data_IF_504200911343
#
_entry.id   IF_504200911343
#
_cell.length_a   1.000
_cell.length_b   1.000
_cell.length_c   1.000
_cell.angle_alpha   90.00
_cell.angle_beta   90.00
_cell.angle_gamma   90.00
#
_symmetry.space_group_name_H-M   'P 1'
#
loop_
_entity.id
_entity.type
_entity.pdbx_description
1 polymer ?
#
# COMPACT_ATOMS: atom_id res chain seq x y z
N UNK A 1 11.11 22.23 10.51
CA UNK A 1 10.37 21.93 11.78
C UNK A 1 9.53 20.58 11.71
N UNK A 2 8.49 21.16 10.44
CA UNK A 2 7.32 20.28 10.28
C UNK A 2 7.44 18.54 9.96
N UNK A 3 8.84 18.70 9.23
CA UNK A 3 9.44 16.85 8.80
C UNK A 3 10.39 16.33 10.26
N UNK A 4 10.80 16.96 11.29
CA UNK A 4 10.87 16.82 12.65
C UNK A 4 9.94 16.25 13.20
N UNK A 5 8.93 16.34 12.78
CA UNK A 5 7.38 16.14 13.94
C UNK A 5 6.73 14.69 13.01
N UNK A 6 7.25 15.02 11.84
CA UNK A 6 6.58 14.03 10.95
C UNK A 6 7.47 12.40 11.48
N UNK A 7 8.69 12.75 11.43
CA UNK A 7 9.34 11.78 11.93
C UNK A 7 9.55 11.08 13.27
N UNK A 8 9.10 12.32 13.88
CA UNK A 8 9.02 11.33 15.53
C UNK A 8 7.86 11.18 16.21
N UNK A 9 6.86 11.54 15.10
CA UNK A 9 4.99 10.51 15.67
C UNK A 9 5.48 9.37 15.52
N UNK A 10 5.49 8.68 14.73
CA UNK A 10 5.64 6.98 14.52
C UNK A 10 6.84 6.72 15.78
N UNK A 11 7.68 7.31 16.03
CA UNK A 11 8.13 6.87 17.43
C UNK A 11 7.70 6.87 19.07
N UNK A 12 7.02 7.91 19.02
CA UNK A 12 5.92 8.57 19.96
C UNK A 12 4.78 7.57 20.14
N UNK A 13 3.87 7.08 19.44
CA UNK A 13 3.16 6.28 18.80
C UNK A 13 3.50 4.68 19.35
N UNK A 14 4.96 4.52 19.05
CA UNK A 14 5.69 3.07 19.45
C UNK A 14 5.63 3.56 21.15
N UNK A 15 6.07 4.38 21.91
CA UNK A 15 6.31 4.44 22.86
C UNK A 15 4.92 4.74 23.67
N UNK A 16 4.19 5.09 23.15
CA UNK A 16 2.41 4.67 24.02
C UNK A 16 1.70 3.35 23.47
N UNK A 17 2.22 2.49 22.94
CA UNK A 17 1.66 0.98 22.85
C UNK A 17 1.16 1.10 24.14
N UNK A 18 0.37 0.17 24.61
CA UNK A 18 -0.19 -0.25 25.92
C UNK A 18 -0.68 0.61 26.88
N UNK A 19 -0.25 2.13 26.60
CA UNK A 19 -0.91 3.34 27.36
C UNK A 19 -2.24 3.67 27.14
N UNK A 20 -2.37 4.08 28.27
CA UNK A 20 -4.21 4.84 28.26
C UNK A 20 -3.92 6.02 27.23
N UNK A 21 -3.11 6.81 26.58
CA UNK A 21 -2.72 7.50 25.48
C UNK A 21 -2.87 7.09 23.97
N UNK A 22 -2.46 6.07 24.06
CA UNK A 22 -2.26 5.49 22.39
C UNK A 22 -3.45 5.50 21.39
N UNK A 23 -4.65 5.67 21.47
CA UNK A 23 -5.82 5.85 20.83
C UNK A 23 -5.26 7.67 20.44
N UNK A 24 -5.41 8.32 20.87
CA UNK A 24 -5.13 9.44 20.91
C UNK A 24 -3.77 10.11 19.83
N UNK A 25 -3.04 9.24 20.54
CA UNK A 25 -1.46 9.61 19.71
C UNK A 25 -1.48 8.79 18.09
N UNK A 26 -2.38 7.74 17.84
CA UNK A 26 -2.36 6.86 16.87
C UNK A 26 -3.16 8.06 15.76
N UNK A 27 -4.68 8.82 16.30
CA UNK A 27 -5.50 9.67 15.64
C UNK A 27 -4.29 11.05 14.89
N UNK A 28 -3.61 11.06 16.12
CA UNK A 28 -2.84 12.81 16.11
C UNK A 28 -1.84 12.00 14.91
N UNK A 29 -1.21 11.06 15.50
CA UNK A 29 -0.23 10.65 13.77
C UNK A 29 -0.57 10.63 12.63
N UNK A 30 -2.01 9.94 12.73
CA UNK A 30 -2.47 9.52 11.46
C UNK A 30 -2.84 11.14 10.71
N UNK A 31 -3.87 11.94 11.29
CA UNK A 31 -4.22 13.24 11.01
C UNK A 31 -3.17 13.99 10.93
N UNK A 32 -1.88 14.01 11.86
CA UNK A 32 -0.52 14.90 11.04
C UNK A 32 0.32 14.56 9.70
N UNK A 33 0.11 13.17 9.68
CA UNK A 33 0.60 12.41 8.06
C UNK A 33 0.08 12.81 7.64
N UNK A 34 -1.64 12.88 7.51
CA UNK A 34 -2.49 13.05 6.48
C UNK A 34 -1.93 14.44 5.78
N UNK A 35 -2.45 15.38 6.71
CA UNK A 35 -2.13 17.47 6.50
C UNK A 35 -0.94 17.40 5.71
N UNK A 36 0.26 16.81 6.51
CA UNK A 36 1.66 16.66 6.00
C UNK A 36 1.75 16.34 4.85
N UNK A 37 1.20 15.28 4.25
CA UNK A 37 1.14 14.73 3.02
C UNK A 37 0.54 14.93 1.85
N UNK A 38 -0.59 16.13 1.98
CA UNK A 38 -1.30 16.68 1.57
C UNK A 38 0.00 18.19 1.28
N UNK A 39 0.20 18.44 1.88
CA UNK A 39 1.28 20.08 2.14
C UNK A 39 1.69 19.23 0.96
N UNK A 40 2.81 18.45 1.44
CA UNK A 40 3.94 17.69 0.33
C UNK A 40 3.60 17.48 -1.08
N UNK A 41 2.33 17.05 -1.82
CA UNK A 41 1.98 17.26 -2.16
C UNK A 41 1.33 17.76 -2.79
N UNK A 42 1.13 19.60 -2.48
CA UNK A 42 0.76 20.26 -3.31
C UNK A 42 1.94 21.18 -3.49
N UNK A 43 3.10 21.54 -2.46
CA UNK A 43 4.35 21.70 -3.19
C UNK A 43 5.57 21.21 -3.45
N UNK A 44 5.04 19.96 -3.78
CA UNK A 44 5.73 18.99 -4.65
C UNK A 44 5.14 18.10 -5.60
N UNK A 45 6.13 17.35 -6.70
CA UNK A 45 5.58 16.80 -7.60
C UNK A 45 5.27 15.01 -7.15
N UNK A 46 5.09 14.64 -5.95
CA UNK A 46 5.00 13.34 -4.68
C UNK A 46 4.16 13.51 -4.64
N UNK A 47 2.74 12.05 -5.25
CA UNK A 47 2.02 11.93 -5.37
C UNK A 47 1.77 11.66 -4.17
N UNK A 48 0.49 12.05 -3.27
CA UNK A 48 -0.31 11.39 -1.84
C UNK A 48 -0.01 10.11 -1.81
N UNK A 49 -0.59 9.18 -2.81
CA UNK A 49 -0.90 7.94 -2.74
C UNK A 49 0.19 6.96 -2.27
N UNK A 50 2.06 7.71 -2.73
CA UNK A 50 2.96 7.05 -2.51
C UNK A 50 3.15 7.09 -0.74
N UNK A 51 2.23 7.39 0.12
CA UNK A 51 2.23 7.93 1.50
C UNK A 51 1.18 7.36 2.29
N UNK A 52 0.08 6.97 1.68
CA UNK A 52 -1.52 5.97 2.75
C UNK A 52 -0.47 5.21 3.09
N UNK A 53 0.42 4.72 3.04
CA UNK A 53 1.10 3.07 4.41
C UNK A 53 0.55 4.46 5.45
N UNK A 54 1.72 5.40 5.88
CA UNK A 54 2.27 6.49 6.50
C UNK A 54 1.04 6.46 7.43
N UNK A 55 -0.36 6.93 6.66
CA UNK A 55 -1.53 7.58 7.02
C UNK A 55 -2.45 6.37 7.63
N UNK A 56 -2.44 5.47 7.11
CA UNK A 56 -3.61 4.54 7.56
C UNK A 56 -2.80 3.54 8.99
N UNK A 57 -1.80 3.39 8.73
CA UNK A 57 -0.80 2.40 9.81
C UNK A 57 -1.38 2.43 10.98
N UNK A 58 -1.19 3.84 11.60
CA UNK A 58 -1.39 4.47 12.97
C UNK A 58 -2.73 4.16 13.27
N UNK A 59 -3.80 4.24 12.35
CA UNK A 59 -5.39 3.73 12.75
C UNK A 59 -5.51 2.51 13.39
N UNK A 60 -4.61 1.33 12.81
CA UNK A 60 -4.47 -0.19 13.70
C UNK A 60 -4.33 0.13 14.88
N UNK A 61 -3.61 1.09 15.71
CA UNK A 61 -3.40 1.24 17.53
C UNK A 61 -4.57 2.12 17.89
N UNK A 62 -5.53 2.69 17.17
CA UNK A 62 -6.41 3.01 17.87
C UNK A 62 -7.20 2.27 18.76
N UNK A 63 -7.31 0.71 18.81
CA UNK A 63 -8.31 0.08 19.37
C UNK A 63 -7.00 -0.59 20.58
N UNK A 64 -7.28 -0.71 21.26
CA UNK A 64 -6.33 -1.93 22.37
C UNK A 64 -7.08 -3.14 22.67
N UNK A 65 -8.26 -3.26 22.72
CA UNK A 65 -8.67 -4.70 22.63
C UNK A 65 -7.76 -5.44 21.24
N UNK A 66 -7.71 -6.78 21.93
CA UNK A 66 -6.86 -7.71 20.73
C UNK A 66 -8.23 -7.98 19.67
N UNK A 67 -8.83 -8.50 20.00
CA UNK A 67 -10.35 -8.57 19.03
C UNK A 67 -10.53 -6.99 18.69
N UNK A 68 -10.36 -5.69 18.79
CA UNK A 68 -10.65 -4.46 18.16
C UNK A 68 -9.75 -4.55 16.97
N UNK A 69 -8.41 -5.14 17.39
CA UNK A 69 -7.23 -5.33 16.36
C UNK A 69 -7.20 -5.93 15.68
N UNK A 70 -7.76 -7.17 15.91
CA UNK A 70 -8.22 -8.13 15.02
C UNK A 70 -9.00 -7.54 13.86
N UNK A 71 -10.37 -7.32 14.38
CA UNK A 71 -10.97 -6.36 13.34
C UNK A 71 -10.70 -5.51 12.31
N UNK A 72 -10.20 -4.51 12.94
CA UNK A 72 -9.33 -3.43 12.50
C UNK A 72 -7.73 -3.65 11.23
N UNK A 73 -7.13 -5.01 11.75
CA UNK A 73 -6.53 -5.26 10.69
C UNK A 73 -7.38 -6.40 9.47
N UNK A 74 -8.21 -6.43 9.61
CA UNK A 74 -9.58 -7.36 8.50
C UNK A 74 -9.86 -6.08 7.93
N UNK A 75 -10.22 -5.17 8.40
CA UNK A 75 -10.81 -3.73 7.80
C UNK A 75 -9.44 -2.99 6.86
N UNK A 76 -8.01 -2.89 7.41
CA UNK A 76 -7.05 -2.69 6.68
C UNK A 76 -6.88 -3.62 5.68
N UNK A 77 -6.95 -4.79 5.69
CA UNK A 77 -6.63 -5.48 4.45
C UNK A 77 -7.88 -5.43 3.44
N UNK A 78 -9.45 -5.09 3.69
CA UNK A 78 -10.21 -5.01 2.70
C UNK A 78 -9.79 -3.30 1.53
N UNK A 79 -9.18 -2.52 2.41
CA UNK A 79 -9.13 -0.94 1.76
C UNK A 79 -7.97 -1.43 1.29
N UNK A 80 -6.58 -2.14 1.60
CA UNK A 80 -5.53 -2.29 1.30
C UNK A 80 -5.92 -2.83 -0.87
N UNK A 81 -6.67 -3.97 -0.35
CA UNK A 81 -7.27 -4.87 -1.55
C UNK A 81 -8.14 -4.32 -2.64
N UNK A 82 -8.81 -3.35 -1.79
CA UNK A 82 -9.97 -2.01 -2.94
C UNK A 82 -8.94 -1.29 -3.37
N UNK A 83 -7.94 -0.32 -2.78
CA UNK A 83 -7.29 0.27 -3.54
C UNK A 83 -6.60 -0.04 -4.89
N UNK A 84 -5.97 -1.23 -4.62
CA UNK A 84 -5.09 -1.90 -5.85
C UNK A 84 -6.32 -2.56 -6.96
N UNK A 85 -7.58 -3.42 -6.68
CA UNK A 85 -8.11 -3.50 -7.57
C UNK A 85 -9.09 -1.98 -8.38
N UNK A 86 -9.17 -1.30 -7.57
CA UNK A 86 -9.48 -0.42 -7.83
C UNK A 86 -8.40 0.71 -8.62
N UNK A 87 -7.34 0.48 -8.64
CA UNK A 87 -6.56 1.19 -9.61
C UNK A 87 -6.38 0.72 -10.84
N UNK A 88 -6.67 -0.51 -11.11
CA UNK A 88 -6.53 -1.65 -12.28
C UNK A 88 -7.69 -1.56 -12.87
N UNK A 89 -9.48 -0.98 -12.47
CA UNK A 89 -10.48 -0.73 -12.88
C UNK A 89 -9.94 1.00 -13.29
N UNK A 90 -9.61 1.67 -13.07
CA UNK A 90 -9.23 3.03 -13.34
C UNK A 90 -8.79 2.76 -14.96
N UNK A 91 -7.31 2.47 -14.60
CA UNK A 91 -6.48 1.92 -16.10
C UNK A 91 -7.37 1.31 -17.34
N UNK A 92 -8.19 0.28 -16.86
CA UNK A 92 -9.81 -0.08 -17.46
C UNK A 92 -10.36 0.72 -18.28
N UNK A 93 -11.03 1.29 -17.39
CA UNK A 93 -12.03 2.45 -17.77
C UNK A 93 -11.44 3.65 -18.64
N UNK A 94 -9.81 4.27 -18.32
CA UNK A 94 -9.14 4.99 -19.02
C UNK A 94 -8.97 5.01 -20.40
N UNK A 95 -9.45 3.88 -20.76
CA UNK A 95 -9.19 2.78 -22.32
C UNK A 95 -7.58 2.55 -22.35
N UNK A 96 -6.40 2.09 -21.22
CA UNK A 96 -4.96 2.63 -21.72
C UNK A 96 -4.82 0.67 -22.40
N UNK A 97 -5.89 -0.04 -22.05
CA UNK A 97 -5.06 -1.45 -22.39
C UNK A 97 -5.72 -1.67 -23.33
N UNK A 98 -6.74 -0.63 -23.89
CA UNK A 98 -6.71 -1.07 -25.51
C UNK A 98 -5.79 -0.05 -26.64
N UNK A 99 -4.94 0.68 -26.13
CA UNK A 99 -3.75 0.98 -26.50
C UNK A 99 -2.29 0.78 -26.51
N UNK A 100 -2.24 0.09 -27.29
CA UNK A 100 -0.59 -0.26 -27.30
C UNK A 100 0.65 0.40 -27.40
N UNK A 101 -0.15 2.15 -27.26
CA UNK A 101 1.68 2.99 -26.97
C UNK A 101 1.07 3.29 -25.46
N UNK A 102 0.37 2.93 -24.95
CA UNK A 102 0.03 3.72 -23.50
C UNK A 102 0.95 3.43 -22.45
N UNK A 103 1.65 2.75 -22.10
CA UNK A 103 3.00 2.34 -21.51
C UNK A 103 4.33 3.26 -21.68
N UNK A 104 4.67 3.66 -23.46
CA UNK A 104 5.48 4.25 -23.75
C UNK A 104 5.37 5.51 -23.56
N UNK A 105 3.93 5.98 -23.96
CA UNK A 105 3.67 7.20 -23.50
C UNK A 105 4.20 7.57 -22.27
N UNK A 106 3.34 7.19 -21.39
CA UNK A 106 3.59 7.30 -19.81
C UNK A 106 5.30 7.26 -19.45
N UNK A 107 6.08 6.67 -19.92
CA UNK A 107 7.60 6.64 -19.75
C UNK A 107 8.17 7.65 -20.44
N UNK A 108 7.99 7.93 -21.77
CA UNK A 108 8.25 8.94 -22.42
C UNK A 108 7.98 10.48 -21.29
N UNK A 109 6.66 10.43 -20.60
CA UNK A 109 5.95 11.76 -20.08
C UNK A 109 7.15 11.46 -18.58
N UNK A 110 7.13 10.69 -17.72
CA UNK A 110 7.43 10.30 -16.57
C UNK A 110 9.39 10.97 -16.77
N UNK A 111 9.76 10.27 -17.82
CA UNK A 111 11.27 10.23 -17.86
C UNK A 111 11.54 11.19 -18.95
N UNK A 112 10.89 12.24 -19.48
CA UNK A 112 11.44 13.06 -19.92
C UNK A 112 12.57 14.08 -19.87
N UNK A 113 12.38 14.62 -18.61
CA UNK A 113 13.75 15.34 -17.55
C UNK A 113 15.27 14.50 -17.89
N UNK A 114 14.84 13.40 -17.45
CA UNK A 114 16.29 12.52 -16.65
C UNK A 114 16.57 12.29 -18.16
N UNK A 115 15.75 12.11 -19.34
CA UNK A 115 16.37 11.12 -20.55
C UNK A 115 17.14 12.55 -21.21
N UNK A 116 17.03 13.57 -21.36
CA UNK A 116 16.86 15.27 -21.99
C UNK A 116 18.89 15.60 -20.93
N UNK A 117 18.56 14.97 -19.62
CA UNK A 117 19.32 15.55 -18.75
C UNK A 117 21.09 14.43 -18.88
N UNK A 118 20.28 13.16 -19.22
CA UNK A 118 21.26 12.35 -18.77
C UNK A 118 21.26 11.21 -20.07
N UNK A 119 21.18 11.46 -21.04
CA UNK A 119 20.50 10.90 -22.36
C UNK A 119 21.68 9.39 -22.41
N UNK A 120 22.94 9.28 -22.04
CA UNK A 120 23.75 8.16 -22.71
C UNK A 120 24.29 7.36 -20.82
N UNK A 121 23.40 7.55 -19.65
CA UNK A 121 23.08 6.36 -18.88
C UNK A 121 22.45 5.19 -19.18
N UNK A 122 22.75 4.35 -18.45
CA UNK A 122 22.42 3.16 -18.62
C UNK A 122 20.73 2.91 -19.01
N UNK A 123 20.55 3.88 -17.29
CA UNK A 123 18.84 4.08 -17.40
C UNK A 123 18.11 4.53 -18.56
N UNK A 124 18.55 5.54 -18.77
CA UNK A 124 18.24 6.05 -19.76
C UNK A 124 17.81 5.33 -21.34
N UNK A 125 19.18 4.72 -21.19
CA UNK A 125 19.18 3.47 -22.55
C UNK A 125 18.07 2.76 -22.38
N UNK A 126 17.60 1.95 -20.93
CA UNK A 126 16.50 1.11 -20.91
C UNK A 126 15.45 1.45 -21.31
N UNK A 127 15.18 3.04 -20.39
CA UNK A 127 13.97 3.52 -20.62
C UNK A 127 13.80 3.99 -22.38
N UNK A 128 14.68 4.33 -23.07
CA UNK A 128 14.62 4.80 -24.45
C UNK A 128 14.30 2.97 -24.92
N UNK A 129 14.95 2.12 -24.83
CA UNK A 129 14.54 0.94 -25.65
C UNK A 129 12.96 0.17 -25.55
N UNK A 130 12.77 0.64 -24.33
CA UNK A 130 11.23 0.24 -23.24
C UNK A 130 10.03 1.15 -24.82
N UNK A 131 10.45 2.15 -24.60
CA UNK A 131 10.03 3.31 -25.74
C UNK A 131 9.65 2.70 -26.77
N UNK A 132 10.52 2.21 -27.60
CA UNK A 132 11.11 2.18 -28.66
C UNK A 132 10.38 0.78 -29.22
N UNK A 133 10.62 0.00 -28.09
CA UNK A 133 10.19 -1.82 -27.96
C UNK A 133 8.16 -1.70 -27.51
N UNK A 134 7.21 -0.77 -28.34
CA UNK A 134 5.95 -0.93 -27.17
C UNK A 134 5.18 -1.77 -27.18
N UNK A 135 5.51 -2.59 -27.72
CA UNK A 135 4.97 -3.98 -28.04
C UNK A 135 5.69 -4.62 -26.11
N UNK A 136 7.12 -4.65 -25.81
CA UNK A 136 7.82 -4.96 -24.68
C UNK A 136 6.82 -4.45 -23.77
N UNK A 137 6.96 -2.94 -23.69
CA UNK A 137 6.34 -2.12 -22.97
C UNK A 137 4.47 -2.33 -22.59
N UNK A 138 3.93 -2.33 -23.17
CA UNK A 138 2.02 -3.15 -23.64
C UNK A 138 2.31 -3.80 -22.75
N UNK A 139 3.06 -5.33 -22.90
CA UNK A 139 3.16 -6.32 -22.19
C UNK A 139 3.01 -6.16 -20.65
N UNK A 140 4.23 -5.16 -20.39
CA UNK A 140 4.51 -5.22 -18.79
C UNK A 140 3.65 -4.08 -18.12
N UNK A 141 2.45 -3.29 -19.05
CA UNK A 141 1.30 -2.73 -18.82
C UNK A 141 0.17 -3.17 -18.60
N UNK A 142 -0.24 -4.13 -19.54
CA UNK A 142 -0.86 -5.32 -19.11
C UNK A 142 -0.93 -6.41 -17.66
N UNK A 143 0.34 -6.76 -17.44
CA UNK A 143 0.69 -7.89 -16.92
C UNK A 143 0.44 -6.69 -15.22
N UNK A 144 0.89 -5.20 -15.36
CA UNK A 144 0.73 -4.55 -13.85
C UNK A 144 -0.88 -4.40 -13.98
N UNK A 145 -1.98 -4.29 -15.23
CA UNK A 145 -3.23 -4.62 -14.72
C UNK A 145 -3.88 -5.49 -14.08
N UNK A 146 -3.08 -6.42 -14.72
CA UNK A 146 -3.56 -8.03 -14.16
C UNK A 146 -3.34 -8.48 -12.95
N UNK A 147 -1.95 -7.94 -12.31
CA UNK A 147 -2.12 -7.94 -11.11
C UNK A 147 -2.51 -7.01 -9.72
N UNK A 148 -3.18 -5.66 -10.63
CA UNK A 148 -3.49 -4.80 -9.77
C UNK A 148 -4.88 -5.68 -9.41
N UNK A 149 -5.34 -6.16 -10.87
CA UNK A 149 -7.13 -6.76 -10.92
C UNK A 149 -7.61 -8.35 -9.82
N UNK A 150 -6.07 -8.84 -9.89
CA UNK A 150 -6.13 -10.03 -8.74
C UNK A 150 -6.25 -9.98 -7.50
N UNK A 151 -5.94 -8.50 -7.28
CA UNK A 151 -6.32 -8.09 -5.72
C UNK A 151 -7.80 -8.74 -5.51
N UNK A 152 -9.27 -8.82 -6.22
CA UNK A 152 -10.18 -8.76 -5.94
C UNK A 152 -10.16 -10.12 -5.47
N UNK A 153 -9.39 -11.30 -5.81
CA UNK A 153 -9.90 -12.27 -5.39
C UNK A 153 -9.29 -12.50 -3.64
N UNK A 154 -8.29 -11.60 -2.86
CA UNK A 154 -8.19 -11.79 -1.60
C UNK A 154 -9.39 -11.05 -0.77
N UNK A 155 -10.79 -10.45 -1.51
CA UNK A 155 -11.75 -10.18 -0.88
C UNK A 155 -12.77 -11.98 -0.83
N UNK A 156 -12.81 -12.72 -1.46
CA UNK A 156 -13.10 -13.74 -1.74
C UNK A 156 -12.96 -14.94 -0.68
N UNK A 157 -10.86 -15.04 -0.71
CA UNK A 157 -11.11 -15.99 -0.05
C UNK A 157 -9.29 -15.43 0.31
N UNK A 158 -8.99 -15.86 1.37
CA UNK A 158 -7.93 -15.66 2.18
C UNK A 158 -6.53 -16.49 1.57
N UNK A 159 -6.92 -18.01 0.87
CA UNK A 159 -6.05 -18.81 0.66
C UNK A 159 -4.90 -18.21 -0.30
N UNK A 160 -5.01 -16.65 -1.11
CA UNK A 160 -4.18 -16.61 -2.44
C UNK A 160 -3.29 -15.47 -1.53
N UNK A 161 -3.35 -15.58 -0.39
CA UNK A 161 -3.07 -13.97 0.58
C UNK A 161 -1.20 -14.19 0.31
N UNK A 162 -0.66 -14.91 0.19
CA UNK A 162 0.73 -15.30 -0.27
C UNK A 162 1.21 -15.10 -1.58
N UNK A 163 0.29 -15.46 -2.45
CA UNK A 163 0.27 -15.34 -4.01
C UNK A 163 0.24 -13.41 -3.96
N UNK A 164 -0.68 -12.83 -3.54
CA UNK A 164 -0.93 -11.49 -3.46
C UNK A 164 0.43 -10.63 -3.09
N UNK A 165 0.81 -11.39 -2.20
CA UNK A 165 1.94 -10.78 -1.27
C UNK A 165 3.34 -10.41 -2.29
N UNK A 166 3.62 -11.91 -3.03
CA UNK A 166 5.02 -11.78 -3.90
C UNK A 166 4.19 -10.99 -4.91
N UNK A 167 3.15 -11.10 -5.59
CA UNK A 167 2.77 -9.82 -6.78
C UNK A 167 2.72 -8.86 -6.67
N UNK A 168 2.38 -8.00 -4.81
CA UNK A 168 2.41 -6.89 -4.74
C UNK A 168 4.15 -6.18 -4.25
N UNK A 169 4.92 -7.57 -3.67
CA UNK A 169 6.50 -6.89 -3.78
C UNK A 169 7.02 -6.49 -5.30
N UNK A 170 6.89 -7.57 -6.26
CA UNK A 170 7.01 -7.92 -7.63
C UNK A 170 6.75 -6.26 -8.11
N UNK A 171 5.21 -5.66 -8.07
CA UNK A 171 4.97 -4.49 -8.24
C UNK A 171 5.32 -3.32 -7.47
N UNK A 172 5.91 -3.44 -6.40
CA UNK A 172 6.36 -2.44 -6.13
C UNK A 172 7.88 -2.43 -6.01
N UNK A 173 8.45 -3.60 -6.93
CA UNK A 173 9.99 -3.23 -7.32
C UNK A 173 9.91 -2.75 -8.54
N UNK A 174 8.83 -3.21 -9.40
CA UNK A 174 8.94 -2.66 -10.87
C UNK A 174 7.96 -1.39 -11.00
N UNK A 175 7.52 -0.75 -10.11
CA UNK A 175 7.50 0.45 -9.78
C UNK A 175 8.83 1.28 -10.05
N UNK A 176 9.19 0.84 -8.71
CA UNK A 176 11.09 1.80 -7.99
C UNK A 176 11.89 1.86 -9.20
N UNK A 177 12.02 0.55 -10.18
CA UNK A 177 13.19 0.42 -10.87
C UNK A 177 12.50 1.36 -12.39
N UNK A 178 11.37 0.63 -13.16
CA UNK A 178 11.21 1.21 -14.39
C UNK A 178 10.46 2.73 -14.23
N UNK A 179 9.75 2.88 -12.83
CA UNK A 179 8.81 4.37 -12.90
C UNK A 179 9.37 5.62 -11.81
N UNK A 180 10.26 4.51 -11.08
CA UNK A 180 10.94 5.92 -9.95
C UNK A 180 10.20 6.21 -9.30
N UNK A 181 8.98 5.44 -8.98
CA UNK A 181 7.81 5.62 -7.75
C UNK A 181 8.21 5.25 -6.56
N UNK A 182 7.92 5.42 -5.27
CA UNK A 182 8.01 5.39 -4.23
C UNK A 182 6.95 4.25 -3.32
N UNK A 183 7.03 3.57 -3.43
CA UNK A 183 5.89 2.79 -2.81
C UNK A 183 6.02 1.73 -1.40
N UNK A 184 7.27 1.99 -0.86
CA UNK A 184 7.64 1.32 -0.44
C UNK A 184 6.85 1.39 1.38
N UNK A 185 6.03 2.80 1.59
CA UNK A 185 5.24 2.93 2.63
C UNK A 185 4.04 1.74 2.84
N UNK A 186 3.70 1.11 1.95
CA UNK A 186 2.35 0.44 1.37
C UNK A 186 3.02 -1.38 1.94
N UNK A 187 4.15 -1.40 1.75
CA UNK A 187 4.28 -2.58 1.91
C UNK A 187 4.54 -3.17 4.03
N UNK A 188 3.84 -1.99 4.53
CA UNK A 188 3.90 -2.43 5.99
C UNK A 188 2.15 -3.20 6.16
N UNK A 189 1.18 -2.99 4.69
CA UNK A 189 0.33 -3.50 4.72
C UNK A 189 0.13 -4.66 4.07
N UNK A 190 1.86 -5.61 3.69
CA UNK A 190 1.39 -6.90 3.63
C UNK A 190 1.27 -7.90 5.30
N UNK A 191 1.77 -7.24 6.15
CA UNK A 191 1.07 -7.23 7.50
C UNK A 191 -0.28 -7.94 7.68
N UNK A 192 -1.40 -7.04 6.86
CA UNK A 192 -2.41 -7.49 7.17
C UNK A 192 -3.14 -8.38 6.32
N UNK A 193 -2.09 -8.61 5.50
CA UNK A 193 -2.27 -9.85 4.51
C UNK A 193 -1.70 -11.20 4.90
N UNK A 194 -0.85 -11.20 5.63
CA UNK A 194 -0.24 -11.89 6.43
C UNK A 194 -0.79 -12.83 7.22
N UNK A 195 -1.33 -11.42 8.27
CA UNK A 195 -2.06 -11.91 9.50
C UNK A 195 -3.64 -12.35 9.50
N UNK A 196 -4.20 -12.39 8.41
CA UNK A 196 -5.31 -12.62 7.83
C UNK A 196 -5.86 -14.20 8.57
N UNK A 197 -4.55 -14.81 8.20
CA UNK A 197 -4.59 -16.43 8.37
C UNK A 197 -4.77 -16.88 9.79
N UNK A 198 -4.93 -15.84 11.05
CA UNK A 198 -5.00 -16.33 12.29
C UNK A 198 -6.82 -16.03 12.35
N UNK A 199 -7.40 -17.13 13.23
CA UNK A 199 -8.54 -16.60 13.99
C UNK A 199 -8.96 -15.58 15.09
N UNK A 200 -10.91 -15.57 15.08
CA UNK A 200 -10.80 -14.23 15.89
C UNK A 200 -9.86 -14.41 17.50
N UNK A 201 -9.16 -13.48 18.06
CA UNK A 201 -8.86 -13.97 19.44
C UNK A 201 -10.03 -13.97 20.47
N UNK A 202 -10.51 -15.30 21.23
CA UNK A 202 -11.57 -15.31 22.16
C UNK A 202 -11.63 -14.63 23.45
N UNK A 203 -12.91 -14.26 23.49
CA UNK A 203 -13.13 -13.00 24.90
C UNK A 203 -12.32 -13.79 25.90
N UNK A 204 -11.83 -13.50 27.07
CA UNK A 204 -11.73 -13.49 28.23
C UNK A 204 -13.03 -14.34 29.13
N UNK A 205 -13.76 -13.77 28.59
CA UNK A 205 -15.18 -13.96 29.35
C UNK A 205 -15.88 -15.21 28.76
N UNK A 206 -15.48 -15.32 27.68
CA UNK A 206 -15.29 -17.33 26.27
C UNK A 206 -14.76 -18.36 27.18
N UNK A 207 -13.66 -17.84 27.79
CA UNK A 207 -13.41 -18.64 28.76
C UNK A 207 -13.68 -19.03 29.63
N UNK A 208 -14.22 -18.21 30.70
CA UNK A 208 -14.81 -18.45 31.72
C UNK A 208 -15.80 -19.00 31.92
N UNK A 209 -16.63 -19.04 30.98
CA UNK A 209 -18.32 -19.39 30.45
C UNK A 209 -17.48 -21.20 30.11
N UNK A 210 -16.76 -21.49 29.44
CA UNK A 210 -16.25 -22.84 28.94
C UNK A 210 -15.55 -23.19 29.91
N UNK A 211 -15.40 -23.09 31.19
CA UNK A 211 -14.78 -23.66 32.43
C UNK A 211 -15.88 -23.82 33.55
N UNK A 212 -16.87 -22.93 33.36
CA UNK A 212 -18.24 -23.23 34.06
C UNK A 212 -18.83 -23.92 33.90
N UNK A 213 -18.82 -24.24 32.18
CA UNK A 213 -19.46 -25.10 31.70
C UNK A 213 -19.15 -27.14 31.91
N UNK A 214 -17.75 -26.92 31.89
CA UNK A 214 -17.09 -28.38 32.19
C UNK A 214 -16.89 -28.63 33.42
N UNK A 215 -17.62 -27.72 34.44
CA UNK A 215 -16.91 -28.52 35.59
C UNK A 215 -18.66 -27.94 36.75
N UNK A 216 -20.09 -27.76 35.99
CA UNK A 216 -21.40 -28.22 36.56
C UNK A 216 -21.84 -29.41 35.75
#
# INVERSE_FOLDING_TARGET
MLDIIYLLLPLLLFYSINRKTQPYVALLNSGYNLVYTLLLSTFSTLSIEGFMGWILLPLLFIIKTERGFYYLLHCLRYIFLMIFFSTGLWKLRAGGVFNLEEMSGILVKQHAAYISQQPFDWFANLIHYLIVHYKISYLLYLFTVLVELSFVVGFFTKKFDKLLILLFLLFVLFDFVLMRINYFSWVAFLLCLWFAKYDEPTSANDKLSSTIKKNG
#
